data_IF_432460751049
#
_entry.id   IF_432460751049
#
_cell.length_a   1.000
_cell.length_b   1.000
_cell.length_c   1.000
_cell.angle_alpha   90.00
_cell.angle_beta   90.00
_cell.angle_gamma   90.00
#
_symmetry.space_group_name_H-M   'P 1'
#
loop_
_entity.id
_entity.type
_entity.pdbx_description
1 polymer ?
#
# COMPACT_ATOMS: atom_id res chain seq x y z
N UNK A 1 18.75 35.36 -19.03
CA UNK A 1 17.45 35.21 -17.77
C UNK A 1 17.68 33.80 -18.14
N UNK A 2 18.10 32.72 -16.96
CA UNK A 2 17.81 31.60 -16.93
C UNK A 2 16.55 31.18 -16.31
N UNK A 3 15.81 30.40 -17.25
CA UNK A 3 14.82 29.84 -16.61
C UNK A 3 14.62 28.75 -15.42
N UNK A 4 14.21 29.41 -14.52
CA UNK A 4 14.22 28.46 -13.25
C UNK A 4 13.68 27.18 -13.81
N UNK A 5 14.34 25.98 -14.16
CA UNK A 5 13.51 24.59 -14.58
C UNK A 5 12.85 24.42 -13.14
N UNK A 6 11.46 24.16 -13.21
CA UNK A 6 10.40 23.74 -12.64
C UNK A 6 10.64 21.83 -12.76
N UNK A 7 10.02 21.10 -11.16
CA UNK A 7 9.71 20.14 -10.91
C UNK A 7 8.51 19.40 -12.41
N UNK A 8 7.38 20.65 -13.04
CA UNK A 8 6.42 20.81 -14.36
C UNK A 8 6.92 20.60 -15.55
N UNK A 9 8.24 21.16 -15.43
CA UNK A 9 9.07 21.46 -16.96
C UNK A 9 9.49 19.84 -16.79
N UNK A 10 9.84 19.25 -15.91
CA UNK A 10 10.58 17.65 -16.19
C UNK A 10 9.53 16.99 -15.63
N UNK A 11 8.09 17.19 -16.07
CA UNK A 11 6.76 16.42 -16.56
C UNK A 11 6.56 15.91 -15.45
N UNK A 12 6.35 16.42 -13.76
CA UNK A 12 6.33 15.85 -12.73
C UNK A 12 5.34 17.03 -11.94
N UNK A 13 3.72 16.61 -12.24
CA UNK A 13 3.05 17.22 -11.34
C UNK A 13 2.79 16.82 -10.06
N UNK A 14 3.51 17.65 -8.95
CA UNK A 14 3.12 17.18 -7.53
C UNK A 14 1.91 17.39 -7.07
N UNK A 15 1.11 18.18 -7.73
CA UNK A 15 -0.18 18.82 -7.39
C UNK A 15 -1.53 17.74 -7.49
N UNK A 16 -0.82 16.77 -8.58
CA UNK A 16 -1.96 15.84 -9.01
C UNK A 16 -2.03 14.65 -8.00
N UNK A 17 -0.91 14.27 -7.24
CA UNK A 17 -0.61 13.54 -6.20
C UNK A 17 -1.44 14.08 -5.32
N UNK A 18 -1.07 14.77 -4.50
CA UNK A 18 -1.85 15.67 -3.55
C UNK A 18 -2.77 15.91 -3.50
N UNK A 19 -3.79 16.13 -4.63
CA UNK A 19 -5.32 16.01 -4.94
C UNK A 19 -5.86 14.53 -5.02
N UNK A 20 -4.61 13.53 -5.57
CA UNK A 20 -5.12 12.08 -4.95
C UNK A 20 -5.58 11.81 -3.98
N UNK A 21 -4.70 11.98 -3.32
CA UNK A 21 -4.42 11.69 -1.71
C UNK A 21 -5.72 12.51 -1.05
N UNK A 22 -5.78 13.74 -0.87
CA UNK A 22 -7.00 14.28 -0.43
C UNK A 22 -8.32 14.01 -0.77
N UNK A 23 -8.81 13.24 -2.17
CA UNK A 23 -9.28 12.78 -2.48
C UNK A 23 -9.82 11.48 -1.64
N UNK A 24 -8.91 10.38 -1.41
CA UNK A 24 -8.73 9.55 -0.87
C UNK A 24 -8.51 9.19 0.55
N UNK A 25 -8.79 10.28 1.54
CA UNK A 25 -8.61 10.91 2.72
C UNK A 25 -9.50 10.25 3.78
N UNK A 26 -10.41 10.52 3.38
CA UNK A 26 -12.11 9.82 3.88
C UNK A 26 -11.58 8.27 4.30
N UNK A 27 -11.20 7.55 2.63
CA UNK A 27 -11.36 6.15 2.89
C UNK A 27 -9.57 5.96 3.85
N UNK A 28 -8.90 6.06 3.46
CA UNK A 28 -7.71 6.14 4.22
C UNK A 28 -7.83 5.89 5.76
N UNK A 29 -8.56 7.09 6.06
CA UNK A 29 -8.37 7.41 7.43
C UNK A 29 -9.75 6.40 8.14
N UNK A 30 -10.45 5.84 7.32
CA UNK A 30 -11.67 4.87 7.75
C UNK A 30 -10.60 3.45 8.19
N UNK A 31 -9.72 3.27 7.72
CA UNK A 31 -9.01 1.93 8.30
C UNK A 31 -8.16 2.50 9.17
N UNK A 32 -7.80 3.58 10.56
CA UNK A 32 -7.26 3.98 11.34
C UNK A 32 -7.72 3.05 12.47
N UNK A 33 -6.91 2.74 13.29
CA UNK A 33 -7.55 2.34 14.53
C UNK A 33 -6.78 2.88 15.90
N UNK A 34 -6.61 3.13 17.10
CA UNK A 34 -6.10 3.71 18.68
C UNK A 34 -4.63 3.88 18.23
N UNK A 35 -4.24 2.94 17.32
CA UNK A 35 -2.83 2.69 17.13
C UNK A 35 -1.69 3.64 16.31
N UNK A 36 -2.55 4.41 15.19
CA UNK A 36 -1.88 5.07 14.32
C UNK A 36 -2.24 6.24 14.94
N UNK A 37 -0.58 6.79 15.18
CA UNK A 37 -0.47 7.70 15.56
C UNK A 37 -0.32 9.05 14.81
N UNK A 38 0.36 8.97 13.40
CA UNK A 38 0.97 9.71 12.63
C UNK A 38 -0.58 9.88 11.63
N UNK A 39 -0.55 11.29 11.05
CA UNK A 39 -1.51 11.98 10.21
C UNK A 39 -0.94 11.54 8.60
N UNK A 40 -2.30 11.41 7.90
CA UNK A 40 -1.43 11.26 6.16
C UNK A 40 -0.85 12.47 6.00
N UNK A 41 0.60 12.02 5.20
CA UNK A 41 1.06 13.20 4.34
C UNK A 41 2.19 13.58 5.33
N UNK A 42 2.50 12.69 6.35
CA UNK A 42 4.10 13.02 6.87
C UNK A 42 5.29 11.86 6.63
N UNK A 43 6.70 11.97 6.72
CA UNK A 43 7.59 11.59 6.43
C UNK A 43 7.73 10.04 6.46
N UNK A 44 7.03 9.46 7.77
CA UNK A 44 6.57 8.62 8.05
C UNK A 44 5.23 8.19 8.44
N UNK A 45 4.88 6.78 8.64
CA UNK A 45 3.61 6.20 9.68
C UNK A 45 4.34 5.55 10.91
N UNK A 46 3.36 6.49 11.94
CA UNK A 46 3.90 5.48 12.96
C UNK A 46 2.61 4.70 13.68
N UNK A 47 2.93 3.34 14.45
CA UNK A 47 2.06 2.77 14.48
C UNK A 47 2.46 2.26 15.87
N UNK A 48 1.80 2.21 17.26
CA UNK A 48 1.84 1.97 18.38
C UNK A 48 1.72 0.72 18.38
N UNK A 49 2.53 -0.21 19.54
CA UNK A 49 2.67 -1.62 19.31
C UNK A 49 2.49 -1.88 21.02
N UNK A 50 2.73 -0.96 21.37
CA UNK A 50 2.34 -1.71 22.86
C UNK A 50 1.31 -2.04 23.53
N UNK A 51 0.08 -2.03 23.18
CA UNK A 51 -1.19 -2.68 23.40
C UNK A 51 -0.60 -4.23 22.67
N UNK A 52 -0.55 -4.45 21.32
CA UNK A 52 0.07 -5.20 20.83
C UNK A 52 0.41 -6.23 21.28
N UNK A 53 2.38 -5.74 21.86
CA UNK A 53 2.79 -6.59 21.99
C UNK A 53 2.60 -7.32 23.90
N UNK A 54 1.74 -6.49 24.08
CA UNK A 54 1.44 -7.17 25.61
C UNK A 54 0.91 -9.18 25.30
N UNK A 55 0.32 -9.17 24.75
CA UNK A 55 -0.51 -10.21 24.09
C UNK A 55 0.85 -11.26 23.45
N UNK A 56 1.96 -10.98 23.39
CA UNK A 56 3.19 -11.88 23.01
C UNK A 56 4.11 -11.85 24.25
N UNK A 57 5.13 -13.10 23.94
CA UNK A 57 6.10 -13.09 24.69
C UNK A 57 7.42 -12.85 24.42
N UNK A 58 7.72 -13.35 22.81
CA UNK A 58 8.65 -13.56 21.98
C UNK A 58 7.93 -13.03 20.51
N UNK A 59 7.78 -11.76 20.39
CA UNK A 59 7.21 -11.15 19.24
C UNK A 59 8.03 -11.26 18.11
N UNK A 60 7.59 -11.51 17.13
CA UNK A 60 8.27 -11.63 15.23
C UNK A 60 7.56 -10.39 14.66
N UNK A 61 8.42 -9.41 14.11
CA UNK A 61 7.83 -9.41 13.25
C UNK A 61 8.04 -9.72 11.73
N UNK A 62 6.67 -9.50 10.87
CA UNK A 62 6.53 -9.95 9.72
C UNK A 62 6.44 -9.26 8.54
N UNK A 63 6.93 -9.23 7.41
CA UNK A 63 6.68 -8.55 6.15
C UNK A 63 6.64 -9.41 4.94
N UNK A 64 5.80 -8.78 4.15
CA UNK A 64 5.62 -8.98 2.94
C UNK A 64 5.43 -7.87 1.97
N UNK A 65 5.97 -7.83 0.90
CA UNK A 65 6.09 -6.97 -0.39
C UNK A 65 5.49 -7.89 -1.73
N UNK A 66 4.19 -7.05 -2.58
CA UNK A 66 4.22 -7.64 -3.71
C UNK A 66 3.44 -6.60 -4.55
N UNK A 67 3.62 -6.82 -5.85
CA UNK A 67 2.63 -5.70 -6.80
C UNK A 67 1.68 -6.60 -7.87
N UNK A 68 0.75 -5.88 -8.08
CA UNK A 68 -0.47 -6.22 -9.24
C UNK A 68 0.05 -7.00 -9.79
N UNK A 69 1.07 -6.62 -10.77
CA UNK A 69 1.91 -6.79 -12.01
C UNK A 69 0.94 -6.61 -13.08
N UNK A 70 0.50 -7.19 -14.11
CA UNK A 70 0.05 -7.35 -15.08
C UNK A 70 -2.03 -7.06 -14.98
N UNK A 71 -2.07 -7.34 -14.19
CA UNK A 71 -3.20 -7.36 -13.26
C UNK A 71 -3.86 -5.35 -13.89
N UNK A 72 -2.97 -4.29 -13.43
CA UNK A 72 -2.73 -3.32 -13.82
C UNK A 72 -3.21 -3.23 -15.25
N UNK A 73 -2.74 -3.39 -16.25
CA UNK A 73 -3.12 -3.61 -17.76
C UNK A 73 -4.48 -3.97 -17.74
N UNK A 74 -5.22 -4.84 -17.16
CA UNK A 74 -6.27 -5.21 -17.37
C UNK A 74 -7.08 -4.14 -16.82
N UNK A 75 -6.89 -3.70 -15.34
CA UNK A 75 -7.51 -2.70 -14.88
C UNK A 75 -7.57 -0.97 -15.48
N UNK A 76 -6.74 -1.23 -16.37
CA UNK A 76 -6.37 0.32 -17.56
C UNK A 76 -7.18 -0.32 -18.94
N UNK A 77 -7.58 -1.37 -18.97
CA UNK A 77 -8.07 -1.80 -20.47
C UNK A 77 -9.42 -1.52 -20.26
N UNK A 78 -9.91 -1.88 -18.62
CA UNK A 78 -11.46 -2.31 -18.49
C UNK A 78 -12.23 -0.39 -18.11
N UNK A 79 -10.96 0.20 -17.98
CA UNK A 79 -11.32 1.67 -17.19
C UNK A 79 -11.68 1.45 -15.80
N UNK A 80 -11.61 0.40 -15.34
CA UNK A 80 -11.78 0.07 -13.98
C UNK A 80 -11.14 -0.36 -12.56
N UNK A 81 -11.02 0.18 -11.69
CA UNK A 81 -10.07 0.07 -10.67
C UNK A 81 -10.32 -0.15 -9.28
N UNK A 82 -11.59 -0.61 -9.37
CA UNK A 82 -12.54 -0.93 -8.32
C UNK A 82 -11.89 -1.77 -7.46
N UNK A 83 -11.69 -3.07 -8.01
CA UNK A 83 -10.74 -4.07 -7.26
C UNK A 83 -9.09 -4.37 -7.54
N UNK A 84 -8.63 -3.46 -8.14
CA UNK A 84 -7.33 -3.91 -7.98
C UNK A 84 -6.81 -3.57 -6.35
N UNK A 85 -7.00 -3.15 -6.06
CA UNK A 85 -6.61 -2.81 -4.25
C UNK A 85 -7.02 -4.34 -3.46
N UNK A 86 -8.22 -4.86 -4.32
CA UNK A 86 -7.95 -6.15 -3.47
C UNK A 86 -7.31 -7.30 -3.57
N UNK A 87 -6.72 -7.05 -5.41
CA UNK A 87 -5.73 -8.38 -5.60
C UNK A 87 -4.46 -7.81 -4.44
N UNK A 88 -4.26 -6.69 -4.31
CA UNK A 88 -3.09 -6.41 -3.80
C UNK A 88 -2.86 -6.98 -2.14
N UNK A 89 -3.63 -6.15 -2.12
CA UNK A 89 -4.05 -6.41 0.08
C UNK A 89 -4.14 -7.81 -0.11
N UNK A 90 -4.85 -8.60 -0.43
CA UNK A 90 -4.76 -9.90 -0.17
C UNK A 90 -3.59 -11.01 -0.52
N UNK A 91 -2.88 -10.40 -1.82
CA UNK A 91 -1.78 -10.89 -1.92
C UNK A 91 -0.67 -10.42 -0.42
N UNK A 92 -0.43 -9.44 -0.42
CA UNK A 92 0.57 -9.41 0.60
C UNK A 92 0.10 -9.62 1.82
N UNK A 93 -1.23 -9.96 2.62
CA UNK A 93 -1.84 -9.96 3.76
C UNK A 93 -1.58 -11.83 3.71
N UNK A 94 -2.01 -12.36 2.95
CA UNK A 94 -2.09 -13.69 2.89
C UNK A 94 -0.60 -14.16 2.67
N UNK A 95 0.03 -13.88 2.46
CA UNK A 95 1.68 -13.74 2.80
C UNK A 95 1.92 -13.64 4.05
N UNK A 96 1.83 -12.93 4.57
CA UNK A 96 1.95 -12.59 6.10
C UNK A 96 1.34 -13.29 6.78
N UNK A 97 -0.14 -13.68 6.70
CA UNK A 97 -0.81 -15.15 7.46
C UNK A 97 -0.15 -16.16 7.08
N UNK A 98 0.24 -16.34 6.07
CA UNK A 98 0.28 -18.09 6.15
C UNK A 98 2.03 -18.11 6.67
N UNK A 99 2.58 -17.22 7.27
CA UNK A 99 3.85 -17.45 8.63
C UNK A 99 3.00 -17.21 9.62
N UNK A 100 2.04 -17.36 10.06
CA UNK A 100 1.11 -17.47 11.17
C UNK A 100 1.02 -15.94 11.78
N UNK A 101 1.31 -15.24 10.92
CA UNK A 101 1.35 -13.58 11.55
C UNK A 101 0.10 -13.10 11.39
N UNK A 102 -0.99 -12.04 12.39
CA UNK A 102 -1.66 -10.81 12.30
C UNK A 102 -1.19 -9.40 11.09
N UNK A 103 -1.84 -9.43 10.05
CA UNK A 103 -1.48 -8.44 9.47
C UNK A 103 -1.59 -7.35 10.05
N UNK A 104 -1.27 -5.96 10.48
CA UNK A 104 -1.01 -4.89 11.16
C UNK A 104 -1.41 -3.43 10.74
N UNK A 105 -0.28 -3.71 9.65
CA UNK A 105 -0.22 -2.16 8.68
C UNK A 105 0.06 -2.36 7.63
N UNK A 106 -0.42 -1.59 6.22
CA UNK A 106 0.16 -1.80 5.05
C UNK A 106 0.47 -0.40 4.44
N UNK A 107 0.89 -0.46 3.54
CA UNK A 107 2.25 1.04 2.79
C UNK A 107 1.36 0.72 1.02
N UNK A 108 1.47 1.44 0.41
CA UNK A 108 0.93 1.15 -0.91
C UNK A 108 2.27 2.30 -1.96
N UNK A 109 2.41 1.93 -3.05
CA UNK A 109 2.98 2.53 -4.11
C UNK A 109 2.64 2.44 -5.20
N UNK A 110 1.65 3.78 -5.62
CA UNK A 110 1.08 4.02 -6.71
C UNK A 110 2.25 4.51 -7.90
N UNK A 111 2.84 4.40 -9.13
CA UNK A 111 3.60 4.65 -10.07
C UNK A 111 3.26 4.95 -11.49
N UNK A 112 3.22 6.14 -11.98
CA UNK A 112 3.44 6.04 -13.69
C UNK A 112 4.41 6.69 -14.33
N UNK A 113 3.76 6.88 -16.00
CA UNK A 113 4.75 7.72 -16.52
C UNK A 113 4.05 9.36 -16.39
N UNK A 114 2.61 9.10 -16.26
CA UNK A 114 2.26 10.88 -15.96
C UNK A 114 0.85 10.07 -14.72
N UNK A 115 0.49 10.59 -13.96
CA UNK A 115 -0.93 10.28 -12.92
C UNK A 115 -2.29 11.40 -13.54
N UNK A 116 -3.03 10.30 -13.65
CA UNK A 116 -4.34 11.14 -13.44
C UNK A 116 -4.98 11.00 -12.08
N UNK A 117 -5.38 12.46 -10.92
CA UNK A 117 -5.47 11.90 -9.86
C UNK A 117 -6.60 11.36 -9.70
N UNK A 118 -7.95 11.07 -10.74
CA UNK A 118 -8.75 10.21 -10.40
C UNK A 118 -8.59 9.08 -10.37
N UNK A 119 -7.68 7.99 -11.25
CA UNK A 119 -7.09 7.26 -11.38
C UNK A 119 -6.66 6.75 -10.19
N UNK A 120 -5.89 7.75 -9.35
CA UNK A 120 -4.78 7.07 -8.69
C UNK A 120 -5.78 6.66 -7.14
N UNK A 121 -6.71 7.94 -6.79
CA UNK A 121 -7.28 8.37 -5.97
C UNK A 121 -9.09 7.38 -6.19
N UNK A 122 -8.83 6.29 -6.84
CA UNK A 122 -9.61 5.01 -7.28
C UNK A 122 -8.88 3.67 -6.72
N UNK A 123 -7.47 4.07 -7.31
CA UNK A 123 -6.71 2.89 -6.66
C UNK A 123 -6.59 2.65 -5.11
N UNK A 124 -6.53 4.32 -4.59
CA UNK A 124 -5.78 4.17 -3.13
C UNK A 124 -7.56 3.98 -2.40
N UNK A 125 -8.57 4.48 -2.94
CA UNK A 125 -9.87 4.15 -2.25
C UNK A 125 -9.80 2.36 -2.31
N UNK A 126 -9.58 1.81 -3.61
CA UNK A 126 -9.61 0.11 -3.50
C UNK A 126 -8.79 -0.82 -2.64
N UNK A 127 -7.96 0.26 -2.63
CA UNK A 127 -6.88 -0.26 -1.38
C UNK A 127 -6.91 -0.24 -0.03
N UNK A 128 -7.24 1.08 0.16
CA UNK A 128 -8.14 1.19 1.19
C UNK A 128 -9.43 0.50 2.07
N UNK A 129 -10.19 0.13 1.39
CA UNK A 129 -11.30 -0.60 1.50
C UNK A 129 -10.89 -1.64 1.99
N UNK A 130 -9.94 -2.93 1.06
CA UNK A 130 -9.57 -3.89 1.31
C UNK A 130 -8.89 -4.15 2.75
N UNK A 131 -8.24 -3.18 2.69
CA UNK A 131 -7.41 -2.81 4.10
C UNK A 131 -8.30 -3.01 5.44
N UNK A 132 -9.50 -2.25 4.85
CA UNK A 132 -10.05 -2.10 6.20
C UNK A 132 -11.57 -2.84 6.60
N UNK A 133 -11.31 -4.25 5.73
CA UNK A 133 -12.19 -5.53 5.50
C UNK A 133 -11.68 -6.23 5.99
N UNK A 134 -9.81 -6.22 6.23
CA UNK A 134 -8.75 -6.85 6.66
C UNK A 134 -8.68 -6.36 7.84
N UNK A 135 -9.34 -5.05 8.54
CA UNK A 135 -8.85 -4.68 9.49
C UNK A 135 -7.07 -4.21 9.52
N UNK A 136 -6.56 -4.17 8.43
CA UNK A 136 -5.58 -3.36 8.57
C UNK A 136 -5.46 -2.24 8.38
N UNK A 137 -4.24 -1.15 8.99
CA UNK A 137 -4.34 0.05 8.82
C UNK A 137 -3.56 0.60 7.53
N UNK A 138 -4.19 1.48 6.50
CA UNK A 138 -3.55 1.88 5.35
C UNK A 138 -2.82 3.36 6.03
N UNK A 139 -1.82 3.14 6.40
CA UNK A 139 -0.87 4.12 7.49
C UNK A 139 0.18 4.86 6.52
N UNK A 140 0.33 4.61 5.42
CA UNK A 140 1.14 5.73 4.44
C UNK A 140 1.17 4.83 3.28
N UNK A 141 1.42 5.72 2.51
CA UNK A 141 2.71 5.13 0.35
C UNK A 141 3.08 6.46 0.10
N UNK A 142 3.54 5.99 -0.93
CA UNK A 142 4.31 6.65 -2.22
C UNK A 142 3.64 6.96 -2.91
N UNK A 143 3.28 7.84 -4.11
CA UNK A 143 2.67 7.95 -5.37
C UNK A 143 3.68 9.13 -6.62
N UNK A 144 4.52 8.18 -7.16
CA UNK A 144 5.69 8.62 -8.02
C UNK A 144 5.13 8.81 -9.52
N UNK A 145 5.64 9.92 -9.99
CA UNK A 145 4.89 10.47 -11.44
C UNK A 145 6.41 10.49 -12.50
N UNK A 146 6.74 9.27 -12.83
CA UNK A 146 8.13 8.71 -13.56
C UNK A 146 8.20 8.80 -14.64
N UNK A 147 8.27 9.90 -15.85
CA UNK A 147 8.04 9.76 -16.95
C UNK A 147 9.24 9.11 -18.02
N UNK A 148 9.61 8.59 -18.93
CA UNK A 148 10.77 7.77 -19.17
C UNK A 148 10.81 6.51 -18.70
N UNK A 149 10.30 5.97 -17.46
CA UNK A 149 10.85 4.58 -16.74
C UNK A 149 9.41 4.12 -17.12
N UNK A 150 7.80 4.75 -16.97
CA UNK A 150 6.90 3.83 -17.76
C UNK A 150 6.90 4.49 -19.32
N UNK A 151 5.82 3.06 -19.74
CA UNK A 151 5.30 3.85 -20.76
C UNK A 151 3.83 4.83 -20.52
N UNK A 152 4.09 5.42 -21.42
CA UNK A 152 2.80 6.56 -21.58
C UNK A 152 1.36 5.62 -21.19
N UNK A 153 0.71 5.87 -20.11
CA UNK A 153 -0.35 5.57 -19.56
C UNK A 153 -0.44 4.08 -18.85
N UNK A 154 0.81 3.93 -18.57
CA UNK A 154 1.26 2.50 -17.65
C UNK A 154 1.10 2.98 -16.31
N UNK A 155 0.85 2.30 -15.50
CA UNK A 155 1.02 2.58 -13.82
C UNK A 155 1.40 0.62 -13.24
N UNK A 156 2.61 1.12 -12.26
CA UNK A 156 2.43 0.24 -11.57
C UNK A 156 2.01 0.41 -9.64
N UNK A 157 1.70 -1.02 -9.13
CA UNK A 157 1.01 -1.30 -8.06
C UNK A 157 1.35 -2.02 -7.29
N UNK A 158 2.45 -1.48 -5.96
CA UNK A 158 3.09 -2.53 -5.24
C UNK A 158 2.22 -1.79 -3.81
N UNK A 159 2.21 -3.14 -2.85
CA UNK A 159 2.34 -2.91 -1.39
C UNK A 159 2.65 -3.20 -0.57
N UNK A 160 3.19 -3.29 0.93
CA UNK A 160 3.51 -4.05 1.66
C UNK A 160 2.88 -3.94 2.78
N UNK A 161 2.92 -5.40 3.30
CA UNK A 161 2.13 -5.73 4.83
C UNK A 161 2.97 -5.72 5.47
N UNK A 162 2.87 -5.43 7.07
CA UNK A 162 3.41 -5.53 8.24
C UNK A 162 2.67 -6.34 9.25
N UNK A 163 3.43 -7.64 9.51
CA UNK A 163 2.50 -8.27 10.74
C UNK A 163 3.03 -8.37 12.14
N UNK A 164 2.84 -9.59 12.93
CA UNK A 164 3.54 -9.62 14.22
C UNK A 164 2.76 -11.26 14.20
N UNK A 165 3.89 -12.34 14.80
CA UNK A 165 3.65 -13.15 15.11
C UNK A 165 4.64 -13.73 16.56
N UNK A 166 3.66 -14.55 17.30
CA UNK A 166 4.70 -15.06 18.69
C UNK A 166 5.94 -16.42 17.77
N UNK A 167 6.95 -15.99 18.35
CA UNK A 167 7.56 -17.12 17.51
C UNK A 167 7.63 -18.42 17.70
N UNK A 168 7.09 -19.23 18.56
CA UNK A 168 6.62 -20.31 18.73
C UNK A 168 5.85 -20.86 17.67
N UNK A 169 4.72 -19.71 17.28
CA UNK A 169 3.80 -19.77 16.39
C UNK A 169 3.95 -19.77 15.08
N UNK A 170 5.22 -19.57 14.78
CA UNK A 170 5.76 -19.32 13.34
C UNK A 170 5.37 -20.47 12.27
N UNK A 171 4.89 -20.12 11.50
CA UNK A 171 4.34 -21.31 10.41
C UNK A 171 5.51 -21.53 9.15
N UNK A 172 6.70 -22.00 9.21
CA UNK A 172 7.67 -22.01 8.13
C UNK A 172 7.63 -22.98 6.94
N UNK A 173 6.52 -23.67 6.56
CA UNK A 173 5.89 -24.16 5.56
C UNK A 173 6.84 -25.78 5.52
N UNK A 174 8.07 -25.72 6.09
CA UNK A 174 8.72 -27.07 6.00
C UNK A 174 7.82 -28.46 6.79
N UNK A 175 6.61 -28.58 6.99
CA UNK A 175 5.99 -29.70 7.48
C UNK A 175 5.23 -29.93 6.09
N UNK A 176 5.07 -28.72 5.31
CA UNK A 176 4.22 -29.31 4.19
C UNK A 176 5.06 -29.89 2.78
N UNK A 177 6.51 -30.25 3.29
CA UNK A 177 7.12 -30.48 1.95
C UNK A 177 7.76 -31.88 2.11
N UNK A 178 6.94 -33.01 2.97
CA UNK A 178 7.37 -33.98 3.59
C UNK A 178 6.16 -35.08 3.87
N UNK A 179 5.16 -34.17 2.81
CA UNK A 179 3.84 -34.90 2.88
C UNK A 179 3.48 -35.94 1.24
#
# INVERSE_FOLDING_TARGET
MNKKITYKDAGVDIKKADEAIEMSKKEISSTFNKNVLSSIGGFGSMYSLKDILNNFEDPVLVQSIDGVGTKMSVAMAAENFQFIGHDLVNACCNDVAATGAEPLTFLDYVAGSSLNKNIVSDVIKSVAHECKEHGVCLVGGETAEMPGTYHKDEYDLVGVATGVVERKNIVDGLSLIHI
#
